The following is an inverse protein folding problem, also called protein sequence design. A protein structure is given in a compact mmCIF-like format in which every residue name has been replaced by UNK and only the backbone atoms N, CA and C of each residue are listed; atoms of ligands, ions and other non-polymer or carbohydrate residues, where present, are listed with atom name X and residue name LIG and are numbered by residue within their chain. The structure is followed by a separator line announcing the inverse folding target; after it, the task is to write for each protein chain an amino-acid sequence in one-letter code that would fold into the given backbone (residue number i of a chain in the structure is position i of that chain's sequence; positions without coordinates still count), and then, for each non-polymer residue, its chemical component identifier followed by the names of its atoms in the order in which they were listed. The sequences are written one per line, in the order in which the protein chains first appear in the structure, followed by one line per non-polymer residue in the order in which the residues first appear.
data_IF_271278664972
#
_entry.id   IF_271278664972
#
_cell.length_a   1.000
_cell.length_b   1.000
_cell.length_c   1.000
_cell.angle_alpha   90.00
_cell.angle_beta   90.00
_cell.angle_gamma   90.00
#
_symmetry.space_group_name_H-M   'P 1'
#
loop_
_entity.id
_entity.type
_entity.pdbx_description
1 polymer ?
#
# COMPACT_ATOMS: atom_id res chain seq x y z
N UNK A 1 -0.29 2.97 5.18
CA UNK A 1 0.95 2.00 4.59
C UNK A 1 0.14 0.86 3.84
N UNK A 2 -0.53 0.06 4.80
CA UNK A 2 -1.35 -1.14 3.94
C UNK A 2 -2.34 -0.89 3.32
N UNK A 3 -3.07 -0.39 2.78
CA UNK A 3 -3.69 0.09 1.92
C UNK A 3 -2.90 -0.33 0.63
N UNK A 4 -2.13 0.27 0.47
CA UNK A 4 -1.53 0.34 -1.14
C UNK A 4 -0.88 -1.31 -1.05
N UNK A 5 -0.37 -2.11 -0.56
CA UNK A 5 -0.36 -3.78 -0.48
C UNK A 5 -1.35 -4.58 -0.37
N UNK A 6 -2.65 -3.73 -0.26
CA UNK A 6 -4.23 -4.57 -0.21
C UNK A 6 -4.47 -4.41 -1.41
N UNK A 7 -5.06 -5.91 -1.64
CA UNK A 7 -5.17 -6.93 -3.00
C UNK A 7 -5.95 -5.67 -3.80
N UNK A 8 -7.00 -5.13 -3.01
CA UNK A 8 -7.88 -4.09 -4.17
C UNK A 8 -7.10 -2.73 -4.53
N UNK A 9 -6.10 -2.29 -4.17
CA UNK A 9 -5.15 -1.72 -4.75
C UNK A 9 -4.04 -2.00 -5.44
N UNK A 10 -3.35 -3.20 -5.37
CA UNK A 10 -2.14 -3.69 -6.37
C UNK A 10 -3.26 -4.21 -7.65
N UNK A 11 -4.78 -4.39 -7.37
CA UNK A 11 -4.78 -5.14 -8.75
C UNK A 11 -5.29 -3.53 -9.49
N UNK A 12 -5.74 -2.51 -9.13
CA UNK A 12 -5.76 -1.13 -9.74
C UNK A 12 -4.62 -0.13 -10.39
N UNK A 13 -3.61 -0.26 -8.99
CA UNK A 13 -2.52 0.51 -9.12
C UNK A 13 -1.07 -0.07 -9.91
N UNK A 14 -1.44 0.18 -11.26
CA UNK A 14 0.05 -0.42 -12.29
C UNK A 14 0.81 0.42 -11.58
N UNK A 15 1.50 1.43 -11.03
CA UNK A 15 2.43 1.80 -10.97
C UNK A 15 3.22 1.10 -9.43
N UNK A 16 2.33 0.78 -8.84
CA UNK A 16 2.80 -0.27 -7.61
C UNK A 16 2.65 -1.29 -7.69
N UNK A 17 2.09 -1.98 -8.64
CA UNK A 17 2.36 -3.53 -8.95
C UNK A 17 3.43 -3.67 -10.28
N UNK A 18 4.15 -3.07 -10.31
CA UNK A 18 5.28 -2.93 -11.58
C UNK A 18 6.52 -3.21 -10.62
N UNK A 19 6.21 -2.46 -9.42
CA UNK A 19 7.36 -2.55 -8.35
C UNK A 19 7.52 -3.45 -7.74
N UNK A 20 6.29 -4.36 -7.09
CA UNK A 20 6.08 -5.73 -6.68
C UNK A 20 6.28 -6.57 -7.63
N UNK A 21 6.14 -6.45 -8.83
CA UNK A 21 6.31 -7.49 -9.66
C UNK A 21 7.65 -7.61 -10.07
N UNK A 22 8.39 -6.29 -10.63
CA UNK A 22 9.71 -6.93 -10.34
C UNK A 22 10.76 -7.28 -9.32
N UNK A 23 10.49 -7.01 -7.83
CA UNK A 23 11.00 -7.34 -6.81
C UNK A 23 9.82 -7.43 -5.55
N UNK A 24 10.22 -7.64 -4.74
CA UNK A 24 8.76 -8.22 -3.70
C UNK A 24 9.52 -6.90 -2.84
N UNK A 25 10.08 -6.27 -2.62
CA UNK A 25 10.68 -5.13 -2.11
C UNK A 25 10.72 -3.77 -2.72
N UNK A 26 9.58 -3.62 -2.24
CA UNK A 26 9.31 -1.92 -2.57
C UNK A 26 10.35 -0.37 -1.87
N UNK A 27 10.80 0.25 -2.69
CA UNK A 27 11.47 1.03 -2.09
C UNK A 27 10.71 2.36 -1.59
N UNK A 28 11.08 2.57 0.20
CA UNK A 28 9.99 3.58 0.37
C UNK A 28 9.72 4.94 0.54
N UNK A 29 11.05 5.17 -0.50
CA UNK A 29 11.49 6.39 -1.20
C UNK A 29 10.23 6.39 -1.86
N UNK A 30 9.54 6.03 -2.54
CA UNK A 30 8.38 6.15 -3.95
C UNK A 30 7.05 6.63 -2.90
N UNK A 31 7.09 5.93 -2.06
CA UNK A 31 5.95 6.33 -1.30
C UNK A 31 5.85 7.55 -0.62
N UNK A 32 7.16 8.33 -0.41
CA UNK A 32 6.99 10.15 -0.08
C UNK A 32 6.32 10.64 -0.96
N UNK A 33 6.72 10.01 -2.29
CA UNK A 33 6.13 10.35 -3.47
C UNK A 33 4.55 10.88 -3.42
N UNK A 34 3.59 9.69 -3.40
CA UNK A 34 2.10 9.27 -2.70
C UNK A 34 1.33 10.48 -2.08
N UNK A 35 0.53 11.37 -2.85
CA UNK A 35 0.00 12.02 -2.36
C UNK A 35 -0.62 12.38 -0.97
N UNK A 36 -1.01 11.26 -0.49
CA UNK A 36 -2.17 10.77 0.88
C UNK A 36 -0.66 10.29 1.51
N UNK A 37 0.68 10.02 1.33
CA UNK A 37 1.68 9.85 2.18
C UNK A 37 2.45 10.89 2.99
N UNK A 38 2.63 11.96 1.63
CA UNK A 38 3.03 13.38 2.05
C UNK A 38 3.11 14.19 3.02
N UNK A 39 2.02 14.11 3.61
CA UNK A 39 1.19 14.94 4.61
C UNK A 39 1.43 13.64 6.08
N UNK A 40 2.07 12.41 5.85
CA UNK A 40 1.87 12.16 6.92
C UNK A 40 3.37 10.99 7.47
N UNK A 41 4.05 11.51 6.22
CA UNK A 41 5.35 11.24 6.81
C UNK A 41 6.20 12.07 5.47
N UNK A 42 7.00 12.29 6.06
CA UNK A 42 8.31 13.57 5.57
C UNK A 42 9.82 12.66 5.42
N UNK A 43 9.84 11.60 6.15
CA UNK A 43 11.28 10.96 5.88
C UNK A 43 10.90 9.23 5.60
N UNK A 44 11.56 8.96 5.25
CA UNK A 44 11.68 6.76 5.08
C UNK A 44 11.76 6.17 6.83
N UNK A 45 12.64 7.01 7.50
CA UNK A 45 12.81 7.18 9.01
C UNK A 45 11.43 6.44 9.65
N UNK A 46 10.39 7.72 9.21
CA UNK A 46 9.35 7.55 9.62
C UNK A 46 8.31 6.53 9.87
N UNK A 47 8.19 6.00 8.07
CA UNK A 47 7.37 4.87 7.59
C UNK A 47 8.27 3.71 8.26
N UNK A 48 9.57 3.59 7.95
CA UNK A 48 9.84 2.30 8.41
C UNK A 48 9.55 2.00 9.88
N UNK A 49 9.62 3.10 11.20
CA UNK A 49 9.09 2.86 12.15
C UNK A 49 7.97 2.85 12.70
N UNK A 50 6.77 3.26 11.56
CA UNK A 50 5.52 2.83 11.65
C UNK A 50 5.25 1.19 11.28
N UNK A 51 6.26 1.15 10.00
CA UNK A 51 6.04 -0.43 9.78
C UNK A 51 6.11 -1.50 10.55
N UNK A 52 7.29 -0.96 11.41
CA UNK A 52 7.97 -2.11 12.49
C UNK A 52 6.45 -2.93 13.41
N UNK A 53 5.61 -2.22 13.23
CA UNK A 53 4.35 -3.03 14.13
C UNK A 53 3.47 -3.64 13.31
N UNK A 54 3.75 -3.31 11.83
CA UNK A 54 2.84 -3.96 10.94
C UNK A 54 3.10 -5.45 10.89
N UNK A 55 1.28 -6.01 10.79
CA UNK A 55 1.38 -7.27 10.72
C UNK A 55 1.17 -7.59 9.27
N UNK A 56 1.25 -7.07 8.38
CA UNK A 56 1.23 -7.50 7.18
C UNK A 56 2.29 -6.94 6.20
N UNK A 57 3.01 -6.03 6.58
CA UNK A 57 4.33 -5.75 5.97
C UNK A 57 5.63 -5.85 6.65
N UNK A 58 6.80 -6.29 6.12
CA UNK A 58 7.89 -6.26 6.15
C UNK A 58 9.05 -5.28 6.02
N UNK A 59 9.83 -4.68 6.55
CA UNK A 59 11.08 -4.62 5.94
C UNK A 59 12.50 -5.15 5.90
N UNK A 60 13.03 -4.58 4.99
CA UNK A 60 14.10 -5.08 4.71
C UNK A 60 15.72 -5.16 5.89
N UNK A 61 16.11 -5.67 5.88
CA UNK A 61 17.51 -5.31 6.67
C UNK A 61 17.65 -3.98 7.06
N UNK A 62 17.78 -3.19 6.00
CA UNK A 62 18.36 -1.92 5.79
C UNK A 62 17.12 -1.23 6.02
N UNK A 63 15.87 -1.35 6.78
CA UNK A 63 15.04 -0.30 6.90
C UNK A 63 14.75 0.14 5.75
N UNK A 64 15.02 0.48 5.01
CA UNK A 64 14.54 1.27 3.20
C UNK A 64 13.87 0.71 2.21
N UNK A 65 13.47 -0.80 2.17
CA UNK A 65 12.49 -1.38 1.24
C UNK A 65 11.20 -1.94 2.28
N UNK A 66 10.18 -2.18 1.69
CA UNK A 66 9.29 -2.76 2.49
C UNK A 66 8.31 -4.14 1.43
N UNK A 67 7.90 -4.88 2.04
CA UNK A 67 7.66 -6.04 1.18
C UNK A 67 6.18 -6.41 1.99
N UNK A 68 5.32 -7.39 1.49
CA UNK A 68 3.85 -8.03 1.86
C UNK A 68 4.36 -9.23 2.36
N UNK A 69 4.34 -9.34 3.54
CA UNK A 69 4.67 -10.88 4.75
C UNK A 69 3.99 -12.04 3.81
N UNK A 70 2.56 -11.59 3.65
CA UNK A 70 1.60 -12.69 2.63
C UNK A 70 1.56 -12.81 1.18
N UNK A 71 1.56 -14.14 0.67
CA UNK A 71 1.28 -13.96 -1.03
C UNK A 71 -0.27 -13.11 -0.83
N UNK A 72 -0.33 -12.90 -2.62
CA UNK A 72 -1.30 -12.51 -3.02
C UNK A 72 -2.38 -13.77 -3.06
N UNK A 73 -3.70 -13.54 -2.88
CA UNK A 73 -4.34 -14.62 -2.62
C UNK A 73 -4.75 -14.80 -4.45
N UNK A 74 -4.65 -15.75 -5.47
CA UNK A 74 -5.39 -16.43 -6.38
C UNK A 74 -6.45 -15.94 -6.94
N UNK A 75 -7.56 -15.76 -6.30
CA UNK A 75 -8.87 -15.48 -6.17
C UNK A 75 -9.08 -13.62 -5.90
N UNK A 76 -9.85 -13.36 -7.20
CA UNK A 76 -9.82 -11.63 -7.50
C UNK A 76 -12.05 -11.77 -7.66
N UNK A 77 -12.43 -12.42 -6.87
CA UNK A 77 -13.89 -12.06 -6.88
C UNK A 77 -14.00 -10.32 -5.97
N UNK A 78 -13.88 -9.25 -6.53
CA UNK A 78 -13.99 -8.05 -6.06
C UNK A 78 -15.51 -7.73 -6.17
N UNK A 79 -16.31 -8.68 -6.95
CA UNK A 79 -17.53 -8.12 -7.01
C UNK A 79 -18.64 -8.36 -6.12
N UNK A 80 -18.41 -9.61 -5.27
CA UNK A 80 -19.40 -9.19 -4.00
C UNK A 80 -19.39 -8.63 -3.17
N UNK A 81 -18.26 -7.63 -2.89
CA UNK A 81 -17.90 -6.65 -2.18
C UNK A 81 -18.23 -4.95 -2.63
N UNK A 82 -18.66 -4.95 -3.51
CA UNK A 82 -18.81 -3.93 -3.78
C UNK A 82 -20.88 -3.32 -3.36
N UNK A 83 -20.70 -2.35 -2.51
CA UNK A 83 -21.53 -1.65 -2.34
C UNK A 83 -22.02 -0.36 -3.07
N UNK A 84 -23.14 0.02 -3.73
CA UNK A 84 -23.58 1.18 -4.33
C UNK A 84 -23.91 1.80 -3.42
N UNK A 85 -23.42 3.23 -3.30
CA UNK A 85 -23.68 4.24 -2.42
C UNK A 85 -24.72 5.62 -3.19
N UNK A 86 -25.95 6.02 -3.52
CA UNK A 86 -26.66 7.15 -3.70
C UNK A 86 -26.67 8.12 -2.31
N UNK A 87 -26.74 9.44 -2.65
CA UNK A 87 -27.06 10.51 -1.71
C UNK A 87 -25.73 10.49 -0.57
N UNK A 88 -24.32 10.74 -1.50
CA UNK A 88 -23.72 11.53 -0.69
C UNK A 88 -23.87 13.02 -0.41
N UNK A 89 -24.33 13.64 0.27
CA UNK A 89 -24.07 15.01 0.39
C UNK A 89 -23.36 16.02 -0.05
N UNK A 90 -23.30 16.77 -1.01
CA UNK A 90 -22.61 17.51 -1.55
C UNK A 90 -21.33 18.04 -0.68
N UNK A 91 -20.13 17.90 -0.35
CA UNK A 91 -19.22 18.55 0.53
C UNK A 91 -19.42 20.26 -0.28
N UNK A 92 -19.86 21.10 1.41
CA UNK A 92 -20.41 22.31 1.01
C UNK A 92 -18.89 23.16 1.26
#
# INVERSE_FOLDING_TARGET
MEFYFGDANLTKDRFLRRYVDLDPYVPLEIFLTFNKMKPLAEDVKQIAKALNNSQLLELDESALKVRRKTKMPDQRDVNDKTLYVEALPAEG
#
